data_IF_722615077587
#
_entry.id   IF_722615077587
#
_cell.length_a   1.000
_cell.length_b   1.000
_cell.length_c   1.000
_cell.angle_alpha   90.00
_cell.angle_beta   90.00
_cell.angle_gamma   90.00
#
_symmetry.space_group_name_H-M   'P 1'
#
loop_
_entity.id
_entity.type
_entity.pdbx_description
1 polymer ?
#
# COMPACT_ATOMS: atom_id res chain seq x y z
N UNK A 1 -17.23 -10.98 -26.20
CA UNK A 1 -16.17 -11.35 -25.87
C UNK A 1 -15.07 -10.42 -26.44
N UNK A 2 -15.21 -9.48 -28.17
CA UNK A 2 -14.73 -8.70 -28.67
C UNK A 2 -14.48 -7.48 -27.52
N UNK A 3 -15.67 -6.65 -27.40
CA UNK A 3 -15.13 -6.30 -26.09
C UNK A 3 -14.41 -5.91 -24.83
N UNK A 4 -14.28 -7.40 -24.52
CA UNK A 4 -13.43 -7.60 -23.38
C UNK A 4 -12.48 -7.98 -23.78
N UNK A 5 -11.57 -8.15 -24.98
CA UNK A 5 -10.29 -8.22 -25.32
C UNK A 5 -10.24 -6.61 -25.39
N UNK A 6 -10.75 -5.70 -25.85
CA UNK A 6 -10.52 -4.37 -26.35
C UNK A 6 -10.25 -3.74 -25.33
N UNK A 7 -11.02 -3.23 -24.67
CA UNK A 7 -11.27 -3.12 -22.74
C UNK A 7 -9.56 -3.47 -22.46
N UNK A 8 -9.02 -4.99 -22.20
CA UNK A 8 -7.74 -5.62 -21.69
C UNK A 8 -6.79 -4.83 -22.17
N UNK A 9 -6.77 -4.96 -23.47
CA UNK A 9 -5.88 -4.32 -23.92
C UNK A 9 -5.45 -2.84 -23.64
N UNK A 10 -6.38 -1.97 -24.00
CA UNK A 10 -6.58 -0.63 -23.25
C UNK A 10 -6.21 0.24 -21.57
N UNK A 11 -6.67 -1.60 -20.55
CA UNK A 11 -6.31 -1.03 -19.73
C UNK A 11 -4.60 -1.41 -19.36
N UNK A 12 -4.32 -2.26 -20.11
CA UNK A 12 -2.88 -3.01 -19.65
C UNK A 12 -1.91 -2.11 -20.83
N UNK A 13 -2.40 -1.69 -22.33
CA UNK A 13 -1.50 -0.08 -22.82
C UNK A 13 -1.22 0.71 -21.75
N UNK A 14 -2.47 1.14 -21.00
CA UNK A 14 -2.11 2.38 -20.27
C UNK A 14 -1.46 1.77 -19.06
N UNK A 15 -1.40 1.23 -18.32
CA UNK A 15 -0.07 0.05 -17.40
C UNK A 15 0.98 0.25 -17.87
N UNK A 16 1.66 -0.10 -19.04
CA UNK A 16 2.28 -0.02 -19.91
C UNK A 16 2.95 1.35 -19.96
N UNK A 17 2.08 2.31 -20.68
CA UNK A 17 2.65 3.33 -20.72
C UNK A 17 2.96 4.33 -19.48
N UNK A 18 2.34 3.98 -18.36
CA UNK A 18 2.51 4.53 -16.93
C UNK A 18 3.85 3.71 -16.29
N UNK A 19 4.39 2.36 -16.89
CA UNK A 19 5.45 1.94 -16.63
C UNK A 19 6.69 2.68 -17.05
N UNK A 20 6.41 3.08 -18.80
CA UNK A 20 7.13 3.65 -19.28
C UNK A 20 7.80 4.90 -18.85
N UNK A 21 6.79 5.78 -18.95
CA UNK A 21 7.01 7.48 -17.74
C UNK A 21 7.42 6.82 -16.50
N UNK A 22 6.98 6.16 -15.81
CA UNK A 22 7.71 5.74 -13.83
C UNK A 22 9.27 5.70 -14.50
N UNK A 23 9.57 5.06 -15.36
CA UNK A 23 11.35 4.45 -16.18
C UNK A 23 12.13 5.76 -16.05
N UNK A 24 11.04 6.73 -16.71
CA UNK A 24 11.92 7.95 -17.56
C UNK A 24 12.04 9.12 -16.64
N UNK A 25 10.77 9.01 -15.64
CA UNK A 25 11.00 10.45 -14.68
C UNK A 25 11.09 9.73 -13.42
N UNK A 26 11.42 8.93 -12.65
CA UNK A 26 12.13 8.14 -11.51
C UNK A 26 10.66 8.34 -10.43
N UNK A 27 9.65 8.87 -10.74
CA UNK A 27 8.41 8.77 -10.05
C UNK A 27 7.32 7.39 -10.41
N UNK A 28 7.02 6.72 -8.87
CA UNK A 28 6.89 5.68 -8.45
C UNK A 28 5.62 5.38 -9.45
N UNK A 29 5.49 3.77 -10.32
CA UNK A 29 4.61 3.64 -11.78
C UNK A 29 3.22 3.81 -10.82
N UNK A 30 2.72 3.18 -9.35
CA UNK A 30 1.74 3.31 -8.75
C UNK A 30 0.80 5.02 -8.99
N UNK A 31 1.82 5.85 -8.65
CA UNK A 31 1.34 7.27 -8.78
C UNK A 31 1.03 7.41 -10.26
N UNK A 32 1.73 6.82 -11.22
CA UNK A 32 1.99 7.05 -12.60
C UNK A 32 0.28 6.53 -13.33
N UNK A 33 0.19 5.38 -12.59
CA UNK A 33 -0.90 4.55 -12.75
C UNK A 33 -2.26 5.31 -12.51
N UNK A 34 -2.61 5.79 -11.52
CA UNK A 34 -3.57 6.70 -10.52
C UNK A 34 -3.89 7.81 -11.53
N UNK A 35 -2.32 8.24 -12.05
CA UNK A 35 -2.83 9.73 -12.95
C UNK A 35 -3.19 9.40 -14.71
N UNK A 36 -2.92 8.57 -15.06
CA UNK A 36 -3.35 8.03 -16.32
C UNK A 36 -4.94 7.59 -15.84
N UNK A 37 -4.65 6.37 -14.65
CA UNK A 37 -6.46 6.66 -14.70
C UNK A 37 -7.47 7.57 -14.33
N UNK A 38 -7.11 8.80 -14.17
CA UNK A 38 -7.69 10.06 -13.37
C UNK A 38 -7.58 10.40 -15.28
N UNK A 39 -6.55 10.70 -16.26
CA UNK A 39 -7.25 10.43 -17.27
C UNK A 39 -8.01 9.77 -17.99
N UNK A 40 -7.72 8.76 -17.80
CA UNK A 40 -8.45 7.33 -18.76
C UNK A 40 -10.11 7.96 -18.46
N UNK A 41 -10.31 7.83 -17.08
CA UNK A 41 -12.00 8.11 -16.86
C UNK A 41 -12.77 8.89 -17.21
N UNK A 42 -11.95 10.00 -17.01
CA UNK A 42 -12.28 11.25 -17.29
C UNK A 42 -12.67 12.27 -18.93
N UNK A 43 -12.12 11.45 -19.38
CA UNK A 43 -11.19 11.94 -20.93
C UNK A 43 -11.63 10.44 -22.28
N UNK A 44 -11.28 9.39 -21.93
CA UNK A 44 -11.24 8.16 -22.39
C UNK A 44 -12.95 7.65 -22.49
N UNK A 45 -13.45 7.93 -20.89
CA UNK A 45 -14.61 6.48 -20.97
C UNK A 45 -14.28 5.45 -20.27
N UNK A 46 -13.40 5.40 -19.52
CA UNK A 46 -12.71 3.81 -18.65
C UNK A 46 -14.05 3.90 -17.86
N UNK A 47 -14.58 2.72 -17.93
CA UNK A 47 -15.80 2.51 -16.77
C UNK A 47 -15.17 1.18 -16.19
N UNK A 48 -15.00 0.80 -15.08
CA UNK A 48 -15.19 -0.64 -14.38
C UNK A 48 -16.01 -1.61 -14.58
N UNK A 49 -15.74 -2.69 -14.85
CA UNK A 49 -16.08 -3.84 -14.99
C UNK A 49 -16.17 -4.67 -14.20
N UNK A 50 -17.05 -5.72 -14.33
CA UNK A 50 -16.93 -6.68 -13.24
C UNK A 50 -15.75 -7.68 -12.73
N UNK A 51 -15.52 -7.98 -14.39
CA UNK A 51 -13.67 -8.38 -14.35
C UNK A 51 -12.86 -7.47 -13.70
N UNK A 52 -12.80 -6.38 -14.15
CA UNK A 52 -11.91 -5.50 -13.21
C UNK A 52 -12.09 -5.09 -11.91
N UNK A 53 -13.24 -5.01 -12.11
CA UNK A 53 -13.49 -4.87 -10.05
C UNK A 53 -12.41 -5.92 -9.30
N UNK A 54 -12.71 -6.99 -9.81
CA UNK A 54 -12.29 -8.50 -9.33
C UNK A 54 -10.72 -8.60 -9.36
N UNK A 55 -10.22 -7.88 -10.66
CA UNK A 55 -8.48 -7.89 -10.54
C UNK A 55 -8.00 -7.21 -9.78
N UNK A 56 -8.57 -5.72 -9.39
CA UNK A 56 -8.51 -4.31 -8.57
C UNK A 56 -8.59 -4.80 -7.12
N UNK A 57 -9.93 -5.88 -6.90
CA UNK A 57 -9.93 -6.15 -5.70
C UNK A 57 -8.31 -7.13 -5.12
N UNK A 58 -8.36 -8.26 -5.88
CA UNK A 58 -7.26 -8.71 -5.60
C UNK A 58 -5.84 -8.16 -5.44
N UNK A 59 -5.64 -7.53 -6.45
CA UNK A 59 -5.04 -6.54 -6.69
C UNK A 59 -4.09 -5.45 -5.20
N UNK A 60 -5.54 -5.36 -4.73
CA UNK A 60 -5.57 -4.65 -3.47
C UNK A 60 -4.78 -5.97 -2.28
N UNK A 61 -5.58 -6.68 -2.44
CA UNK A 61 -5.07 -7.92 -1.26
C UNK A 61 -3.32 -8.32 -1.14
N UNK A 62 -2.97 -8.22 -2.80
CA UNK A 62 -2.07 -8.87 -2.82
C UNK A 62 -0.70 -8.01 -2.72
N UNK A 63 -1.34 -6.58 -2.68
CA UNK A 63 -0.15 -5.74 -2.51
C UNK A 63 -0.20 -5.62 -0.62
N UNK A 64 -1.65 -6.03 -0.29
CA UNK A 64 -1.73 -6.00 1.67
C UNK A 64 -0.61 -6.92 1.87
N UNK A 65 -0.99 -8.25 1.46
CA UNK A 65 -0.33 -9.65 1.12
C UNK A 65 1.27 -9.07 1.59
N UNK A 66 1.74 -8.70 0.64
CA UNK A 66 3.50 -8.67 0.10
C UNK A 66 3.62 -7.45 1.18
N UNK A 67 3.12 -6.56 1.29
CA UNK A 67 3.75 -5.72 2.57
C UNK A 67 3.36 -6.21 3.88
N UNK A 68 2.93 -7.42 4.35
CA UNK A 68 3.20 -7.97 5.27
C UNK A 68 4.46 -9.12 5.26
N UNK A 69 4.31 -9.54 4.11
CA UNK A 69 5.22 -10.85 3.52
C UNK A 69 6.63 -10.19 3.88
N UNK A 70 6.91 -9.28 3.02
CA UNK A 70 8.15 -8.26 3.20
C UNK A 70 8.90 -7.88 4.50
N UNK A 71 8.06 -7.93 5.52
CA UNK A 71 8.90 -7.87 6.88
C UNK A 71 10.03 -8.58 7.10
N UNK A 72 11.23 -8.22 7.99
CA UNK A 72 12.38 -8.74 8.15
C UNK A 72 11.40 -8.91 9.96
N UNK A 73 11.48 -10.29 10.36
CA UNK A 73 11.09 -10.46 11.70
C UNK A 73 12.12 -10.00 12.71
N UNK A 74 13.47 -10.52 12.28
CA UNK A 74 14.40 -10.03 12.94
C UNK A 74 14.83 -8.02 13.21
N UNK A 75 14.72 -7.60 12.11
CA UNK A 75 14.69 -6.12 12.28
C UNK A 75 13.52 -5.45 12.85
N UNK A 76 12.62 -6.04 12.87
CA UNK A 76 11.41 -5.37 13.33
C UNK A 76 11.83 -5.70 15.22
N UNK A 77 12.32 -7.16 15.34
CA UNK A 77 12.39 -7.16 17.01
C UNK A 77 13.84 -5.84 17.28
N UNK A 78 14.88 -6.00 16.22
CA UNK A 78 15.59 -5.11 16.85
C UNK A 78 15.00 -3.47 17.32
N UNK A 79 13.97 -2.99 16.20
CA UNK A 79 13.63 -2.17 16.46
C UNK A 79 12.34 -1.83 17.08
N UNK A 80 11.29 -2.70 17.91
CA UNK A 80 10.62 -2.92 18.03
C UNK A 80 10.07 -1.58 18.69
N UNK A 81 10.10 -1.11 19.92
CA UNK A 81 9.99 -0.22 21.01
C UNK A 81 10.07 1.29 20.07
N UNK A 82 11.11 1.85 19.04
CA UNK A 82 10.81 3.06 18.35
C UNK A 82 9.93 2.36 17.00
N UNK A 83 10.09 1.62 16.52
CA UNK A 83 9.21 1.45 15.68
C UNK A 83 7.47 1.59 15.73
N UNK A 84 7.08 0.89 16.84
CA UNK A 84 6.00 0.64 17.34
C UNK A 84 4.96 2.34 17.80
N UNK A 85 5.84 3.06 18.70
CA UNK A 85 5.85 4.31 19.47
C UNK A 85 5.59 5.42 18.21
N UNK A 86 6.86 5.19 17.30
CA UNK A 86 7.31 6.66 16.06
C UNK A 86 5.71 6.05 14.78
N UNK A 87 5.56 4.31 14.65
CA UNK A 87 4.19 4.11 13.83
C UNK A 87 2.87 4.55 14.53
N UNK A 88 2.41 4.21 15.35
CA UNK A 88 1.30 4.29 16.21
C UNK A 88 0.96 6.08 16.57
N UNK A 89 1.93 6.57 17.10
CA UNK A 89 1.64 8.23 16.74
C UNK A 89 1.05 8.07 15.43
N UNK A 90 1.97 8.15 14.24
CA UNK A 90 2.25 8.23 12.91
C UNK A 90 0.95 8.14 12.55
N UNK A 91 0.13 7.03 12.79
CA UNK A 91 -1.50 6.45 13.08
C UNK A 91 -2.37 7.58 13.65
N UNK A 92 -2.23 7.54 14.98
CA UNK A 92 -3.02 8.13 15.58
C UNK A 92 -3.66 9.51 15.54
N UNK A 93 -2.34 10.62 15.61
CA UNK A 93 -2.20 11.89 15.23
C UNK A 93 -3.29 12.77 13.78
N UNK A 94 -2.95 12.02 13.04
CA UNK A 94 -3.13 12.56 11.30
C UNK A 94 -4.71 11.93 11.54
N UNK A 95 -4.90 10.82 11.78
CA UNK A 95 -6.50 9.81 11.83
C UNK A 95 -7.23 11.06 13.20
N UNK A 96 -6.85 11.64 14.25
CA UNK A 96 -8.08 12.41 14.79
C UNK A 96 -8.06 13.70 14.37
N UNK A 97 -6.66 14.10 13.36
CA UNK A 97 -6.79 15.48 13.51
C UNK A 97 -7.70 15.52 12.64
N UNK A 98 -7.41 14.67 11.07
CA UNK A 98 -8.48 14.52 9.98
C UNK A 98 -9.69 14.16 10.28
N UNK A 99 -10.17 13.31 11.43
CA UNK A 99 -11.23 13.61 11.94
C UNK A 99 -12.01 14.73 12.00
N UNK A 100 -11.22 15.34 13.09
CA UNK A 100 -11.80 16.06 13.53
C UNK A 100 -11.91 17.76 12.74
N UNK A 101 -10.94 17.54 11.62
CA UNK A 101 -10.97 19.00 10.94
C UNK A 101 -12.02 18.88 10.01
N UNK A 102 -12.37 17.76 9.26
CA UNK A 102 -13.05 16.89 8.75
C UNK A 102 -15.26 17.20 9.68
N UNK A 103 -14.70 16.73 10.73
CA UNK A 103 -16.37 16.58 11.09
C UNK A 103 -17.04 18.10 11.72
N UNK A 104 -15.60 18.97 12.20
CA UNK A 104 -16.14 20.30 12.82
C UNK A 104 -16.17 21.27 12.00
N UNK A 105 -15.35 20.93 11.27
CA UNK A 105 -14.68 22.58 10.19
C UNK A 105 -15.59 22.24 8.90
N UNK A 106 -16.07 21.22 8.48
CA UNK A 106 -16.12 21.01 7.06
C UNK A 106 -17.27 20.33 7.17
N UNK A 107 -18.15 20.24 7.85
CA UNK A 107 -19.02 19.39 8.54
C UNK A 107 -19.84 17.96 7.98
N UNK A 108 -18.76 17.50 7.42
CA UNK A 108 -19.05 15.73 7.16
C UNK A 108 -19.54 14.94 8.45
N UNK A 109 -20.56 14.14 8.08
CA UNK A 109 -21.07 13.55 9.07
C UNK A 109 -20.33 12.55 10.10
N UNK A 110 -20.20 11.86 11.01
CA UNK A 110 -19.09 10.86 11.84
C UNK A 110 -18.57 9.90 10.95
N UNK A 111 -19.11 9.01 10.11
CA UNK A 111 -18.70 8.11 9.16
C UNK A 111 -17.90 8.62 8.27
N UNK A 112 -18.11 9.69 8.02
CA UNK A 112 -17.38 10.23 6.44
C UNK A 112 -16.42 10.97 7.13
N UNK A 113 -16.24 11.39 8.94
CA UNK A 113 -14.78 11.76 9.40
C UNK A 113 -14.10 11.18 9.56
N UNK A 114 -14.39 9.69 9.91
CA UNK A 114 -13.76 8.72 10.49
C UNK A 114 -13.33 8.07 9.41
N UNK A 115 -13.86 7.71 7.70
CA UNK A 115 -13.09 6.90 6.73
C UNK A 115 -12.29 8.27 6.05
N UNK A 116 -12.22 9.52 6.42
CA UNK A 116 -11.09 10.77 6.11
C UNK A 116 -9.89 10.28 7.01
N UNK A 117 -10.09 10.49 8.09
CA UNK A 117 -9.44 10.18 9.20
C UNK A 117 -8.66 9.33 9.02
N UNK A 118 -9.30 8.19 8.85
CA UNK A 118 -8.45 6.85 8.15
C UNK A 118 -7.47 6.58 7.25
N UNK A 119 -7.96 7.25 5.96
CA UNK A 119 -7.29 7.61 4.45
C UNK A 119 -6.26 8.62 4.94
N UNK A 120 -6.40 9.42 5.84
CA UNK A 120 -5.18 10.40 5.94
C UNK A 120 -4.20 9.97 6.59
N UNK A 121 -4.67 9.25 7.87
CA UNK A 121 -3.50 8.56 8.71
C UNK A 121 -2.41 7.99 7.73
N UNK A 122 -2.82 7.05 6.57
CA UNK A 122 -1.72 6.37 6.59
C UNK A 122 -0.30 6.43 5.91
N UNK A 123 0.79 5.50 6.04
CA UNK A 123 2.18 5.62 5.76
C UNK A 123 1.98 4.72 4.21
N UNK A 124 2.55 5.07 3.40
CA UNK A 124 2.77 4.12 1.62
C UNK A 124 4.09 3.18 2.30
N UNK A 125 3.75 2.17 2.67
CA UNK A 125 5.55 1.18 2.98
C UNK A 125 5.83 0.88 1.29
N UNK A 126 4.74 0.84 -0.08
CA UNK A 126 4.78 1.17 -1.50
C UNK A 126 6.34 1.75 -1.81
N UNK A 127 5.91 3.32 -1.41
CA UNK A 127 6.45 4.48 -1.94
C UNK A 127 7.68 4.22 -0.62
N UNK A 128 7.63 4.29 -0.05
CA UNK A 128 8.82 4.52 1.19
C UNK A 128 10.23 3.67 0.74
N UNK A 129 9.66 2.01 0.73
CA UNK A 129 10.55 0.92 0.24
C UNK A 129 10.86 1.24 -0.98
N UNK A 130 10.17 2.05 -2.20
CA UNK A 130 11.19 2.20 -3.03
C UNK A 130 11.93 3.59 -3.11
N UNK A 131 11.90 4.01 -2.04
CA UNK A 131 12.45 5.18 -2.02
C UNK A 131 13.79 4.59 -1.52
N UNK A 132 13.49 3.89 -0.30
CA UNK A 132 14.44 3.08 0.52
C UNK A 132 15.47 2.34 -0.51
N UNK A 133 14.90 1.54 -1.75
CA UNK A 133 15.45 0.93 -2.34
C UNK A 133 16.83 1.89 -2.83
N UNK A 134 15.97 2.87 -3.59
CA UNK A 134 16.78 3.58 -4.26
C UNK A 134 18.15 4.49 -4.12
N UNK A 135 17.71 4.91 -2.70
CA UNK A 135 18.62 5.52 -2.00
C UNK A 135 20.07 4.33 -1.15
N UNK A 136 19.44 3.39 -1.33
CA UNK A 136 20.25 2.04 -0.43
C UNK A 136 20.00 1.83 0.87
N UNK A 137 19.08 2.76 1.63
CA UNK A 137 18.92 3.42 2.94
C UNK A 137 18.22 1.98 3.41
N UNK A 138 17.94 0.76 2.40
CA UNK A 138 17.41 -0.21 3.07
C UNK A 138 17.66 -1.34 3.65
N UNK A 139 19.07 -1.06 3.24
CA UNK A 139 19.79 -1.67 4.67
C UNK A 139 20.18 -1.27 5.82
N UNK A 140 20.32 -0.25 5.56
CA UNK A 140 20.66 0.67 7.05
C UNK A 140 19.39 0.80 8.28
N UNK A 141 20.26 0.42 9.33
CA UNK A 141 19.02 0.49 10.40
C UNK A 141 17.99 1.53 10.87
N UNK A 142 18.56 2.93 9.93
CA UNK A 142 17.12 4.18 9.93
C UNK A 142 16.37 3.62 8.96
N UNK A 143 16.74 2.80 7.67
CA UNK A 143 15.39 2.80 6.35
C UNK A 143 14.51 1.58 7.05
N UNK A 144 15.14 0.04 7.88
CA UNK A 144 14.48 -0.72 8.79
C UNK A 144 13.61 -0.04 9.70
N UNK A 145 14.49 0.89 10.68
CA UNK A 145 13.29 1.18 11.77
C UNK A 145 12.06 2.02 11.19
N UNK A 146 12.53 2.94 9.71
CA UNK A 146 11.19 3.74 9.24
C UNK A 146 10.34 2.64 8.47
N UNK A 147 10.58 1.56 7.91
CA UNK A 147 9.67 0.26 7.37
C UNK A 147 8.70 -0.31 8.30
N UNK A 148 9.55 -0.55 9.46
CA UNK A 148 8.77 -0.77 10.54
C UNK A 148 7.95 -0.62 11.13
N UNK A 149 7.84 0.80 11.14
CA UNK A 149 6.99 2.01 11.71
C UNK A 149 6.14 2.15 10.39
N UNK A 150 6.12 1.82 9.27
CA UNK A 150 5.41 2.61 8.38
C UNK A 150 4.38 0.99 8.60
N UNK A 151 4.75 -0.14 8.38
CA UNK A 151 4.19 -1.66 9.25
C UNK A 151 3.29 -0.90 10.09
N UNK A 152 2.99 -0.31 11.47
CA UNK A 152 2.54 -0.98 12.29
C UNK A 152 1.65 0.87 12.38
N UNK A 153 1.59 1.79 11.19
CA UNK A 153 0.83 2.46 11.33
C UNK A 153 -0.13 1.93 9.34
N UNK A 154 0.18 1.38 8.84
CA UNK A 154 -0.75 0.10 8.04
C UNK A 154 -1.31 -0.30 8.88
N UNK A 155 -0.98 -1.54 9.63
CA UNK A 155 -2.02 -2.09 10.49
C UNK A 155 -2.74 -1.48 11.50
N UNK A 156 -2.42 -0.07 12.14
CA UNK A 156 -3.72 1.01 12.53
C UNK A 156 -4.35 0.85 12.32
N UNK A 157 -3.84 1.55 10.51
CA UNK A 157 -5.11 1.79 9.33
C UNK A 157 -6.23 0.68 9.39
N UNK A 158 -5.72 -0.53 9.05
CA UNK A 158 -6.36 -1.69 8.65
C UNK A 158 -7.10 -2.28 9.93
N UNK A 159 -6.81 -1.79 11.30
CA UNK A 159 -7.86 -2.42 12.61
C UNK A 159 -8.95 -1.53 12.35
N UNK A 160 -8.25 0.07 12.63
CA UNK A 160 -9.50 1.38 12.70
C UNK A 160 -10.50 1.16 11.63
N UNK A 161 -9.81 0.49 10.31
CA UNK A 161 -11.22 0.44 9.29
C UNK A 161 -11.98 -0.99 9.70
N UNK A 162 -11.67 -2.14 10.09
CA UNK A 162 -11.98 -3.03 10.63
C UNK A 162 -12.65 -3.02 12.03
N UNK A 163 -12.76 -2.36 12.71
CA UNK A 163 -13.50 -1.78 14.09
C UNK A 163 -14.46 -1.08 14.21
N UNK A 164 -13.80 0.14 13.51
CA UNK A 164 -15.09 0.94 13.34
C UNK A 164 -16.34 0.39 12.56
N UNK A 165 -16.08 0.30 10.96
CA UNK A 165 -17.16 -0.37 10.44
C UNK A 165 -17.88 -1.64 10.03
N UNK A 166 -17.09 -2.80 11.19
CA UNK A 166 -17.09 -3.65 11.30
C UNK A 166 -18.94 -4.01 11.69
N UNK A 167 -19.41 -4.61 10.92
CA UNK A 167 -20.78 -5.52 11.15
C UNK A 167 -21.15 -6.80 11.76
N UNK A 168 -21.02 -6.44 13.31
CA UNK A 168 -20.78 -7.70 14.29
C UNK A 168 -22.30 -8.77 14.26
N UNK A 169 -21.90 -9.39 13.24
CA UNK A 169 -22.63 -10.54 12.76
C UNK A 169 -22.53 -11.71 13.04
N UNK A 170 -22.92 -12.95 12.69
CA UNK A 170 -22.97 -14.18 13.32
C UNK A 170 -21.24 -14.58 12.43
N UNK A 171 -21.63 -14.16 10.96
CA UNK A 171 -20.54 -14.36 9.75
C UNK A 171 -18.99 -13.78 10.30
N UNK A 172 -19.18 -12.43 10.77
CA UNK A 172 -18.19 -12.15 11.83
C UNK A 172 -17.08 -12.83 12.63
N UNK A 173 -18.27 -13.61 13.66
CA UNK A 173 -17.50 -14.29 14.64
C UNK A 173 -16.91 -15.50 14.03
N UNK A 174 -17.44 -16.33 12.95
CA UNK A 174 -16.82 -17.43 12.08
C UNK A 174 -15.64 -16.73 11.24
N UNK A 175 -15.34 -15.46 10.60
CA UNK A 175 -14.10 -15.00 9.88
C UNK A 175 -13.42 -15.02 10.73
N UNK A 176 -13.59 -14.36 12.80
CA UNK A 176 -12.38 -14.05 13.01
C UNK A 176 -11.82 -15.07 13.79
N UNK A 177 -12.97 -16.37 14.09
CA UNK A 177 -12.35 -17.54 14.16
C UNK A 177 -11.59 -18.49 13.33
N UNK A 178 -12.20 -18.22 11.56
CA UNK A 178 -11.68 -18.87 11.19
C UNK A 178 -10.17 -18.48 10.60
N UNK A 179 -9.90 -17.13 10.25
CA UNK A 179 -8.97 -16.44 10.13
C UNK A 179 -7.79 -16.67 11.16
N UNK A 180 -8.09 -16.95 12.79
CA UNK A 180 -7.08 -17.39 13.82
C UNK A 180 -6.45 -17.96 13.41
N UNK A 181 -7.44 -19.28 13.48
CA UNK A 181 -7.46 -21.03 13.41
C UNK A 181 -6.20 -20.89 12.01
N UNK A 182 -6.97 -20.18 10.65
CA UNK A 182 -6.05 -20.26 9.53
C UNK A 182 -4.65 -19.58 10.10
N UNK A 183 -4.28 -18.83 10.47
CA UNK A 183 -3.28 -17.77 11.05
C UNK A 183 -2.33 -18.80 11.71
N UNK A 184 -2.48 -19.26 12.35
CA UNK A 184 -1.93 -20.41 13.68
C UNK A 184 -1.93 -21.62 12.67
N UNK A 185 -2.06 -21.81 11.65
CA UNK A 185 -2.19 -23.55 11.09
C UNK A 185 -0.95 -23.10 9.37
N UNK A 186 -1.29 -22.02 9.32
CA UNK A 186 -0.78 -21.46 7.48
C UNK A 186 1.07 -21.39 8.07
N UNK A 187 1.84 -20.91 8.81
CA UNK A 187 3.09 -21.03 8.86
C UNK A 187 3.37 -22.22 8.96
N UNK A 188 2.89 -23.68 9.57
CA UNK A 188 3.16 -24.58 9.36
C UNK A 188 2.83 -25.93 8.47
N UNK A 189 1.86 -25.38 7.48
CA UNK A 189 1.01 -25.64 6.86
C UNK A 189 1.98 -25.50 5.04
N UNK A 190 1.97 -23.95 5.65
CA UNK A 190 3.14 -22.73 4.00
C UNK A 190 4.85 -23.43 4.34
N UNK A 191 5.34 -23.99 5.05
CA UNK A 191 6.69 -24.56 5.37
C UNK A 191 6.84 -26.08 4.69
N UNK A 192 5.75 -26.66 5.15
CA UNK A 192 5.17 -28.22 4.56
C UNK A 192 5.31 -28.52 3.15
N UNK A 193 4.35 -27.78 2.87
CA UNK A 193 4.00 -27.29 1.29
C UNK A 193 5.02 -27.11 0.34
N UNK A 194 5.76 -25.81 0.64
CA UNK A 194 6.97 -25.70 -0.52
C UNK A 194 8.40 -26.67 0.01
N UNK A 195 8.36 -26.94 1.18
CA UNK A 195 9.53 -28.04 1.13
C UNK A 195 9.30 -29.22 0.57
N UNK A 196 7.91 -29.82 0.34
CA UNK A 196 7.50 -31.09 -0.25
C UNK A 196 7.18 -30.43 -1.98
N UNK A 197 6.63 -29.63 -2.54
CA UNK A 197 6.28 -29.14 -3.65
C UNK A 197 6.99 -27.96 -4.64
N UNK A 198 7.49 -27.45 -3.88
CA UNK A 198 8.33 -25.80 -4.27
C UNK A 198 9.11 -26.08 -5.05
N UNK A 199 9.47 -25.33 -5.89
CA UNK A 199 10.34 -25.01 -6.85
C UNK A 199 10.36 -25.87 -8.05
N UNK A 200 8.87 -25.98 -8.29
CA UNK A 200 8.36 -26.78 -9.21
C UNK A 200 7.93 -25.97 -10.80
N UNK A 201 8.22 -26.06 -12.10
CA UNK A 201 7.91 -25.43 -13.34
C UNK A 201 6.01 -25.18 -13.25
N UNK A 202 5.04 -25.74 -12.35
CA UNK A 202 3.74 -25.37 -11.74
C UNK A 202 3.39 -24.37 -10.85
N UNK A 203 4.96 -24.25 -9.78
CA UNK A 203 4.34 -22.80 -9.10
C UNK A 203 3.28 -22.93 -8.11
N UNK A 204 3.75 -24.44 -7.26
CA UNK A 204 2.91 -24.97 -6.27
C UNK A 204 2.52 -23.84 -5.57
N UNK A 205 3.43 -22.90 -5.02
CA UNK A 205 3.76 -21.93 -3.60
C UNK A 205 2.65 -21.18 -3.79
N UNK A 206 2.61 -20.46 -5.31
CA UNK A 206 1.99 -19.40 -5.36
C UNK A 206 0.19 -19.36 -5.63
N UNK A 207 0.24 -20.98 -6.69
CA UNK A 207 -0.92 -21.41 -6.12
C UNK A 207 -1.84 -21.65 -4.67
N UNK A 208 -1.08 -22.04 -3.89
CA UNK A 208 -0.92 -22.20 -2.18
C UNK A 208 -1.45 -20.81 -1.67
N UNK A 209 -0.88 -19.76 -2.11
CA UNK A 209 -0.40 -18.29 -1.43
C UNK A 209 -2.23 -18.13 -1.79
N UNK A 210 -2.56 -17.99 -3.11
CA UNK A 210 -3.60 -17.51 -4.27
C UNK A 210 -4.80 -17.73 -3.52
N UNK A 211 -5.37 -19.19 -3.45
CA UNK A 211 -5.59 -20.01 -2.44
C UNK A 211 -6.52 -19.10 -1.62
N UNK A 212 -5.27 -19.10 -0.25
CA UNK A 212 -5.68 -18.75 0.74
C UNK A 212 -5.91 -17.63 0.98
N UNK A 213 -5.39 -16.43 0.21
CA UNK A 213 -6.11 -15.22 0.00
C UNK A 213 -7.52 -15.37 -0.66
N UNK A 214 -7.93 -15.75 -1.68
CA UNK A 214 -9.34 -16.08 -2.39
C UNK A 214 -10.18 -16.73 -1.43
N UNK A 215 -9.63 -17.86 -0.40
CA UNK A 215 -10.38 -18.07 0.99
C UNK A 215 -10.90 -16.91 1.64
N UNK A 216 -9.30 -16.25 2.22
CA UNK A 216 -9.75 -15.43 3.33
C UNK A 216 -10.63 -14.15 2.93
N UNK A 217 -10.48 -13.69 1.46
CA UNK A 217 -11.24 -12.75 0.72
C UNK A 217 -12.82 -13.69 0.76
N UNK A 218 -13.36 -14.59 0.30
CA UNK A 218 -14.57 -14.70 0.26
C UNK A 218 -14.78 -15.08 1.74
N UNK A 219 -14.41 -15.18 3.02
CA UNK A 219 -14.64 -15.08 3.83
C UNK A 219 -15.27 -13.51 4.39
N UNK A 220 -14.10 -13.05 4.38
CA UNK A 220 -14.42 -11.43 4.65
C UNK A 220 -15.74 -10.57 4.14
N UNK A 221 -15.74 -11.42 2.82
CA UNK A 221 -16.50 -10.47 2.27
C UNK A 221 -17.83 -10.94 2.86
N UNK A 222 -18.25 -12.78 3.06
CA UNK A 222 -19.58 -13.10 4.06
C UNK A 222 -19.50 -12.83 5.39
N UNK A 223 -18.65 -12.57 5.75
CA UNK A 223 -18.53 -11.63 7.11
C UNK A 223 -19.27 -9.94 7.17
N UNK A 224 -19.00 -9.34 5.89
CA UNK A 224 -19.48 -7.82 5.32
C UNK A 224 -18.10 -7.38 6.03
N UNK A 225 -17.15 -7.76 5.83
CA UNK A 225 -16.04 -7.05 6.66
C UNK A 225 -14.62 -6.67 5.27
N UNK A 226 -13.19 -6.48 5.55
CA UNK A 226 -12.68 -6.55 4.21
C UNK A 226 -11.38 -7.25 4.49
N UNK A 227 -11.19 -7.82 2.98
CA UNK A 227 -10.21 -8.29 2.94
C UNK A 227 -8.26 -8.06 3.09
N UNK A 228 -8.29 -7.09 3.22
CA UNK A 228 -7.15 -6.42 3.77
C UNK A 228 -6.30 -7.00 4.67
N UNK A 229 -7.39 -6.57 6.07
CA UNK A 229 -6.65 -7.21 7.31
C UNK A 229 -5.69 -8.50 7.14
N UNK A 230 -6.68 -10.10 6.77
CA UNK A 230 -6.07 -11.33 6.90
C UNK A 230 -5.20 -11.41 6.04
N UNK A 231 -5.23 -10.74 4.58
CA UNK A 231 -4.67 -10.62 3.70
C UNK A 231 -3.18 -10.31 4.30
N UNK A 232 -3.13 -8.94 5.00
CA UNK A 232 -1.66 -8.16 5.64
C UNK A 232 -1.25 -9.51 6.52
N UNK A 233 -2.31 -9.77 7.75
CA UNK A 233 -1.44 -11.04 8.93
C UNK A 233 -0.85 -12.32 8.34
N UNK A 234 -2.01 -12.86 6.71
CA UNK A 234 -1.32 -13.76 6.28
C UNK A 234 0.06 -13.77 6.10
N UNK A 235 0.29 -12.48 4.80
CA UNK A 235 1.50 -11.81 4.51
C UNK A 235 2.85 -11.85 5.84
N UNK A 236 2.67 -11.39 7.00
CA UNK A 236 3.41 -11.46 8.39
C UNK A 236 3.68 -12.66 8.61
N UNK A 237 2.64 -13.79 8.89
CA UNK A 237 2.87 -14.98 9.25
C UNK A 237 3.82 -15.94 8.76
N UNK A 238 3.80 -15.86 7.00
CA UNK A 238 4.89 -16.09 6.06
C UNK A 238 5.48 -15.32 5.91
N UNK A 239 5.81 -14.17 6.50
CA UNK A 239 7.26 -13.02 6.21
C UNK A 239 8.77 -14.26 6.71
N UNK A 240 8.52 -15.35 7.56
CA UNK A 240 9.88 -15.28 7.43
C UNK A 240 9.92 -16.91 6.25
N UNK A 241 9.31 -17.41 5.52
CA UNK A 241 9.34 -17.99 4.73
C UNK A 241 10.41 -17.16 3.21
N UNK A 242 9.57 -16.32 2.98
CA UNK A 242 10.12 -15.15 2.19
C UNK A 242 11.12 -14.42 2.60
N UNK A 243 11.74 -14.48 3.77
CA UNK A 243 12.95 -13.87 3.85
C UNK A 243 14.30 -14.74 3.64
N UNK A 244 13.59 -16.24 3.48
CA UNK A 244 14.64 -17.55 3.19
C UNK A 244 14.38 -17.86 1.09
N UNK A 245 13.56 -17.70 1.12
CA UNK A 245 13.14 -17.54 -0.11
C UNK A 245 12.78 -16.10 -1.20
N UNK A 246 14.05 -15.69 -1.34
CA UNK A 246 13.84 -14.54 -2.56
C UNK A 246 13.25 -14.64 -3.57
N UNK A 247 13.29 -15.72 -4.20
CA UNK A 247 12.56 -16.34 -5.61
C UNK A 247 11.36 -16.51 -5.56
N UNK A 248 11.22 -16.79 -4.58
CA UNK A 248 9.55 -16.52 -4.41
C UNK A 248 8.57 -15.56 -4.26
N UNK A 249 10.02 -14.69 -3.17
CA UNK A 249 9.14 -13.11 -3.51
C UNK A 249 8.65 -12.56 -4.76
N UNK A 250 10.24 -12.28 -5.27
CA UNK A 250 10.19 -12.08 -7.07
C UNK A 250 9.25 -12.26 -7.86
N UNK A 251 8.99 -13.73 -7.64
CA UNK A 251 8.05 -14.07 -8.49
C UNK A 251 6.43 -13.61 -8.13
N UNK A 252 6.51 -13.96 -6.71
CA UNK A 252 4.96 -13.16 -6.31
C UNK A 252 5.05 -11.36 -6.26
N UNK A 253 6.05 -10.64 -6.45
CA UNK A 253 6.24 -9.38 -6.87
C UNK A 253 5.49 -9.42 -8.55
N UNK A 254 6.42 -9.77 -9.12
CA UNK A 254 6.11 -9.69 -10.74
C UNK A 254 4.54 -10.15 -11.36
N UNK A 255 4.16 -11.00 -11.06
CA UNK A 255 2.57 -11.23 -10.84
C UNK A 255 1.79 -9.79 -10.73
N UNK A 256 2.00 -9.46 -8.91
CA UNK A 256 1.30 -8.63 -8.61
C UNK A 256 1.77 -7.65 -9.19
N UNK A 257 2.46 -6.96 -9.29
CA UNK A 257 3.01 -5.28 -10.30
C UNK A 257 2.64 -5.90 -12.21
N UNK A 258 2.98 -6.76 -12.22
CA UNK A 258 2.08 -6.83 -13.79
C UNK A 258 1.03 -6.80 -14.23
N UNK A 259 0.28 -7.39 -13.55
CA UNK A 259 -1.46 -7.73 -13.66
C UNK A 259 -2.34 -6.86 -12.52
N UNK A 260 -1.85 -7.18 -11.46
CA UNK A 260 -2.97 -6.68 -10.45
C UNK A 260 -2.97 -5.52 -10.26
N UNK A 261 -1.75 -4.90 -9.27
CA UNK A 261 -1.50 -3.50 -8.77
C UNK A 261 -2.44 -2.97 -10.26
N UNK A 262 -1.27 -2.79 -11.68
CA UNK A 262 -2.31 -1.64 -12.38
C UNK A 262 -3.28 -1.81 -12.57
N UNK A 263 -4.37 -2.95 -12.49
CA UNK A 263 -5.55 -2.58 -12.54
C UNK A 263 -6.53 -1.79 -10.93
N UNK A 264 -5.82 -1.98 -9.65
CA UNK A 264 -5.99 -1.36 -9.01
C UNK A 264 -5.93 -0.01 -8.87
N UNK A 265 -4.82 0.32 -9.36
CA UNK A 265 -4.50 1.73 -9.16
C UNK A 265 -5.10 2.48 -10.26
N UNK A 266 -4.90 2.29 -11.73
CA UNK A 266 -5.77 3.05 -12.97
C UNK A 266 -7.19 2.87 -12.44
N UNK A 267 -8.03 1.93 -11.90
CA UNK A 267 -9.43 1.72 -11.13
C UNK A 267 -9.60 3.20 -10.21
N UNK A 268 -8.61 3.34 -9.15
CA UNK A 268 -8.53 4.30 -8.30
C UNK A 268 -8.55 5.84 -9.16
N UNK A 269 -7.63 5.96 -9.68
CA UNK A 269 -7.46 7.25 -10.45
C UNK A 269 -8.80 6.91 -10.82
N UNK A 270 -9.32 6.40 -11.95
CA UNK A 270 -10.34 6.71 -12.87
C UNK A 270 -11.98 6.80 -12.72
N UNK A 271 -11.93 6.77 -11.01
CA UNK A 271 -13.14 7.14 -9.87
C UNK A 271 -12.91 8.27 -9.99
N UNK A 272 -11.48 9.34 -9.87
CA UNK A 272 -11.49 10.89 -9.25
C UNK A 272 -12.18 11.83 -10.24
N UNK A 273 -13.18 12.07 -9.90
CA UNK A 273 -13.67 13.69 -10.64
C UNK A 273 -12.88 14.91 -10.88
N UNK A 274 -12.70 15.07 -12.36
CA UNK A 274 -11.79 16.11 -12.19
C UNK A 274 -12.46 17.80 -12.15
N UNK A 275 -13.91 17.65 -11.92
CA UNK A 275 -14.42 18.87 -11.72
C UNK A 275 -14.28 19.19 -10.16
N UNK A 276 -15.12 18.07 -9.33
CA UNK A 276 -14.64 17.80 -8.07
C UNK A 276 -13.62 17.96 -7.34
N UNK A 277 -12.41 18.42 -8.03
CA UNK A 277 -10.43 18.28 -7.83
C UNK A 277 -10.93 19.77 -7.87
N UNK A 278 -11.25 20.51 -8.87
CA UNK A 278 -11.54 22.47 -9.43
C UNK A 278 -12.41 22.63 -7.74
N UNK A 279 -13.05 22.22 -7.46
CA UNK A 279 -14.18 22.89 -6.81
C UNK A 279 -13.78 22.32 -5.66
N UNK A 280 -12.84 21.43 -5.06
CA UNK A 280 -12.22 21.18 -3.74
C UNK A 280 -11.15 22.01 -3.52
N UNK A 281 -10.34 22.54 -4.86
CA UNK A 281 -9.10 22.73 -4.28
C UNK A 281 -8.61 22.81 -2.93
N UNK A 282 -9.31 24.14 -2.90
CA UNK A 282 -8.86 24.53 -1.28
C UNK A 282 -8.68 23.34 0.11
N UNK A 283 -10.06 22.74 -0.30
CA UNK A 283 -10.14 21.69 0.96
C UNK A 283 -8.97 20.91 0.83
N UNK A 284 -8.73 20.12 -0.31
CA UNK A 284 -7.42 19.36 -0.36
C UNK A 284 -6.31 19.69 -0.16
N UNK A 285 -5.87 21.17 -0.35
CA UNK A 285 -4.77 21.85 0.51
C UNK A 285 -4.74 22.13 2.02
N UNK A 286 -5.88 22.20 1.88
CA UNK A 286 -5.95 22.18 3.57
C UNK A 286 -5.84 20.43 4.55
N UNK A 287 -6.24 19.65 4.11
CA UNK A 287 -6.31 18.53 4.48
C UNK A 287 -5.31 18.11 4.22
N UNK A 288 -3.85 18.08 3.27
CA UNK A 288 -2.57 18.01 3.09
C UNK A 288 -2.14 18.68 4.08
N UNK A 289 -2.58 19.72 4.19
CA UNK A 289 -1.70 20.83 5.41
C UNK A 289 -1.50 20.04 6.82
N UNK A 290 -3.06 19.69 7.09
CA UNK A 290 -3.65 19.12 8.55
C UNK A 290 -2.78 17.80 8.50
N UNK A 291 -3.01 16.92 7.04
CA UNK A 291 -1.77 15.88 7.38
C UNK A 291 -0.95 15.76 7.98
N UNK A 292 -0.25 16.91 7.46
CA UNK A 292 1.33 17.21 7.43
C UNK A 292 1.85 17.28 8.43
N UNK A 293 1.01 18.30 9.38
CA UNK A 293 0.95 19.05 10.44
C UNK A 293 1.27 17.91 11.23
N UNK A 294 -0.14 17.05 11.19
CA UNK A 294 -0.08 16.14 12.51
C UNK A 294 0.84 15.70 12.43
N UNK A 295 1.27 14.41 11.59
CA UNK A 295 2.44 13.84 11.28
C UNK A 295 3.72 14.54 11.67
N UNK A 296 4.01 15.79 11.61
CA UNK A 296 4.86 16.00 12.00
C UNK A 296 5.02 16.78 13.64
N UNK A 297 3.48 17.12 14.29
CA UNK A 297 3.21 17.10 15.47
C UNK A 297 3.79 15.79 16.66
N UNK A 298 3.09 14.80 15.32
CA UNK A 298 3.63 13.50 16.29
C UNK A 298 4.54 13.07 16.35
N UNK A 299 5.06 12.35 15.33
CA UNK A 299 6.59 11.66 14.83
C UNK A 299 7.81 12.66 14.91
N UNK A 300 7.90 13.85 14.82
CA UNK A 300 9.29 14.67 14.77
C UNK A 300 9.49 14.59 16.35
N UNK A 301 9.40 14.98 17.16
CA UNK A 301 9.27 15.04 18.81
C UNK A 301 9.63 13.90 19.36
N UNK A 302 8.94 12.11 18.76
CA UNK A 302 9.75 10.78 18.74
C UNK A 302 10.79 10.57 18.60
N UNK A 303 10.85 11.07 16.89
CA UNK A 303 12.07 11.13 16.58
C UNK A 303 13.41 11.69 17.72
N UNK A 304 13.67 12.90 17.79
CA UNK A 304 13.95 13.46 18.17
C UNK A 304 14.17 12.69 20.30
N UNK A 305 13.18 12.21 20.67
CA UNK A 305 13.14 11.69 21.79
C UNK A 305 14.29 10.35 21.62
N UNK A 306 13.49 9.74 20.54
CA UNK A 306 14.88 8.41 20.09
C UNK A 306 16.23 8.61 19.94
N UNK A 307 16.86 10.10 20.68
CA UNK A 307 18.11 10.74 20.06
C UNK A 307 18.59 10.45 18.57
N UNK A 308 17.35 10.10 17.33
CA UNK A 308 17.89 10.66 15.90
C UNK A 308 18.40 11.83 15.44
N UNK A 309 19.49 11.90 14.95
CA UNK A 309 20.14 13.53 14.44
C UNK A 309 18.97 14.32 14.11
N UNK A 310 19.10 15.33 13.84
CA UNK A 310 17.66 16.11 12.68
C UNK A 310 17.65 15.97 11.96
N UNK A 311 19.06 15.79 10.90
CA UNK A 311 18.56 15.14 9.43
C UNK A 311 17.67 14.16 9.40
N UNK A 312 17.89 12.76 9.88
CA UNK A 312 17.25 11.70 10.55
C UNK A 312 15.64 11.53 10.97
N UNK A 313 15.77 12.75 11.24
CA UNK A 313 14.34 13.23 12.27
C UNK A 313 13.55 13.54 11.14
N UNK A 314 14.21 14.65 10.54
CA UNK A 314 13.12 15.32 9.59
C UNK A 314 12.80 13.83 8.47
N UNK A 315 13.67 13.74 7.66
CA UNK A 315 13.87 12.05 6.87
C UNK A 315 12.39 11.64 7.00
N UNK A 316 12.75 10.73 8.53
CA UNK A 316 11.59 10.25 8.62
C UNK A 316 10.47 10.49 8.58
N UNK A 317 10.34 11.80 9.44
CA UNK A 317 8.66 12.32 9.85
C UNK A 317 8.48 12.66 8.27
N UNK A 318 8.73 12.99 7.33
CA UNK A 318 8.57 13.30 5.59
C UNK A 318 8.35 12.15 5.21
N UNK A 319 8.85 10.73 5.57
CA UNK A 319 8.91 9.86 4.57
C UNK A 319 7.34 9.08 5.68
N UNK A 320 7.07 9.33 6.69
CA UNK A 320 5.65 8.81 7.39
C UNK A 320 4.95 9.29 6.82
N UNK A 321 5.19 11.16 6.30
CA UNK A 321 4.18 11.30 5.74
C UNK A 321 3.38 11.25 4.60
N UNK A 322 3.97 10.09 4.03
CA UNK A 322 4.04 9.53 2.49
C UNK A 322 2.34 9.12 2.84
N UNK A 323 1.34 8.62 1.63
CA UNK A 323 0.09 7.72 1.23
C UNK A 323 -0.40 7.71 0.23
N UNK A 324 -0.49 6.34 0.44
CA UNK A 324 -0.71 6.15 -1.23
C UNK A 324 -1.68 4.76 -0.82
N UNK A 325 -0.99 3.42 -0.70
CA UNK A 325 -2.01 2.19 -0.56
C UNK A 325 -3.35 2.48 0.16
N UNK A 326 -3.40 2.56 1.48
CA UNK A 326 -3.94 1.53 2.47
C UNK A 326 -5.03 3.16 2.43
N UNK A 327 -4.36 4.27 2.21
CA UNK A 327 -5.46 5.75 1.80
C UNK A 327 -6.26 5.64 0.88
N UNK A 328 -5.56 5.23 -0.32
CA UNK A 328 -7.01 4.51 -1.47
C UNK A 328 -7.87 3.35 -1.17
N UNK A 329 -7.36 2.17 -0.54
CA UNK A 329 -8.19 1.15 -0.16
C UNK A 329 -9.53 2.02 0.73
N UNK A 330 -8.95 2.46 1.59
CA UNK A 330 -10.05 3.01 2.50
C UNK A 330 -10.97 4.33 2.02
N UNK A 331 -10.18 4.90 1.34
CA UNK A 331 -11.23 5.56 0.55
C UNK A 331 -12.54 4.97 -0.26
N UNK A 332 -11.85 4.20 -1.01
CA UNK A 332 -12.77 3.42 -2.05
C UNK A 332 -13.28 2.87 -1.25
N UNK A 333 -13.44 1.99 0.23
CA UNK A 333 -14.37 1.10 0.54
C UNK A 333 -15.15 2.39 1.26
N UNK A 334 -15.06 3.86 1.62
CA UNK A 334 -15.92 4.57 1.67
C UNK A 334 -17.06 4.72 0.85
N UNK A 335 -16.61 4.68 -0.38
CA UNK A 335 -17.52 5.09 -1.39
C UNK A 335 -18.03 3.94 -2.16
N UNK A 336 -17.60 3.00 -1.93
CA UNK A 336 -18.28 1.70 -2.38
C UNK A 336 -19.11 1.10 -1.21
N UNK A 337 -18.94 1.42 -0.17
CA UNK A 337 -19.91 1.45 1.03
C UNK A 337 -21.05 2.62 0.84
N UNK A 338 -21.01 3.49 0.69
CA UNK A 338 -22.19 4.86 0.38
C UNK A 338 -21.54 5.36 1.70
N UNK A 339 -20.48 5.57 2.10
CA UNK A 339 -20.15 6.58 3.29
C UNK A 339 -19.87 7.40 2.89
N UNK A 340 -18.71 7.74 2.29
CA UNK A 340 -18.75 9.16 1.63
C UNK A 340 -18.74 9.17 -0.09
N UNK A 341 -19.41 10.15 -0.35
CA UNK A 341 -19.97 11.01 -1.65
C UNK A 341 -18.40 10.76 -2.86
N UNK A 342 -18.93 11.11 -4.21
CA UNK A 342 -17.64 11.05 -5.13
C UNK A 342 -17.13 11.98 -4.64
N UNK A 343 -17.10 13.29 -4.76
CA UNK A 343 -16.80 14.36 -4.18
C UNK A 343 -15.57 14.48 -3.33
N UNK A 344 -15.86 14.23 -1.90
CA UNK A 344 -15.35 13.75 -0.63
C UNK A 344 -14.58 12.32 -1.15
N UNK A 345 -14.47 11.04 -1.85
CA UNK A 345 -13.43 10.39 -2.80
C UNK A 345 -12.78 11.36 -3.20
N UNK A 346 -12.97 11.81 -4.32
CA UNK A 346 -12.24 12.97 -5.14
C UNK A 346 -11.02 13.42 -4.49
N UNK A 347 -11.61 14.25 -3.30
CA UNK A 347 -10.81 14.76 -2.44
C UNK A 347 -9.78 14.22 -1.63
N UNK A 348 -10.13 13.18 -0.63
CA UNK A 348 -9.49 12.08 -0.43
C UNK A 348 -8.17 11.71 -0.73
N UNK A 349 -8.90 11.23 -2.04
CA UNK A 349 -7.76 10.13 -2.71
C UNK A 349 -6.34 10.88 -3.56
N UNK A 350 -6.85 12.60 -3.52
CA UNK A 350 -6.38 13.42 -4.46
C UNK A 350 -5.44 13.86 -3.23
N UNK A 351 -5.60 14.17 -1.82
CA UNK A 351 -4.98 14.58 -0.45
C UNK A 351 -4.14 13.02 -0.34
N UNK A 352 -4.00 11.87 -0.40
CA UNK A 352 -3.05 10.89 -0.60
C UNK A 352 -2.29 10.97 -1.57
N UNK A 353 -2.44 10.85 -2.42
CA UNK A 353 -1.59 11.17 -3.64
C UNK A 353 -0.51 12.51 -3.74
N UNK A 354 -1.50 13.53 -3.30
CA UNK A 354 -0.62 14.68 -2.97
C UNK A 354 0.24 14.28 -2.05
N UNK A 355 0.26 13.52 -0.50
CA UNK A 355 1.10 13.41 0.50
C UNK A 355 2.17 12.29 0.56
N UNK A 356 1.75 11.29 -0.82
CA UNK A 356 3.01 10.56 -1.37
C UNK A 356 3.84 11.35 -2.40
N UNK A 357 3.50 12.60 -3.31
CA UNK A 357 4.80 13.21 -3.78
C UNK A 357 5.83 14.43 -2.78
N UNK A 358 4.35 14.90 -2.60
CA UNK A 358 5.38 16.61 -1.70
C UNK A 358 6.21 16.15 -0.64
N UNK A 359 5.76 15.03 0.20
CA UNK A 359 7.00 15.22 1.56
C UNK A 359 8.07 14.33 1.15
N UNK A 360 7.71 13.21 0.38
CA UNK A 360 8.30 12.47 -0.49
C UNK A 360 9.87 12.71 -1.40
N UNK A 361 9.22 14.36 -2.67
CA UNK A 361 10.39 15.12 -2.58
C UNK A 361 11.24 15.93 -1.80
N UNK A 362 10.62 16.42 -0.77
CA UNK A 362 11.09 17.10 0.25
C UNK A 362 11.79 16.27 0.90
N UNK A 363 11.72 15.21 1.51
CA UNK A 363 12.53 14.27 1.88
C UNK A 363 13.66 13.70 1.29
N UNK A 364 13.51 13.31 0.10
CA UNK A 364 15.06 13.09 -0.86
C UNK A 364 15.55 14.05 -1.31
N UNK A 365 14.98 15.44 -1.62
CA UNK A 365 15.83 16.93 -2.06
C UNK A 365 16.64 17.20 -0.55
N UNK A 366 16.37 17.24 0.28
CA UNK A 366 16.69 18.03 1.19
C UNK A 366 17.15 17.56 2.90
N UNK A 367 16.33 16.09 2.95
CA UNK A 367 16.63 15.76 4.78
C UNK A 367 17.55 14.50 4.16
N UNK A 368 17.85 14.04 2.77
CA UNK A 368 18.38 12.78 2.92
C UNK A 368 19.61 12.16 3.30
N UNK A 369 19.24 10.96 4.09
CA UNK A 369 20.78 10.90 5.31
C UNK A 369 21.94 10.75 4.18
N UNK A 370 23.28 10.78 4.72
CA UNK A 370 24.57 10.58 4.08
C UNK A 370 24.48 9.76 4.38
N UNK A 371 24.27 8.46 3.29
CA UNK A 371 24.78 6.73 3.93
C UNK A 371 26.66 6.31 2.86
N UNK A 372 27.46 6.45 3.81
CA UNK A 372 28.80 5.85 3.21
C UNK A 372 28.43 4.47 2.20
N UNK A 373 27.01 3.87 1.97
CA UNK A 373 27.02 2.86 1.22
C UNK A 373 27.28 3.20 -0.45
N UNK A 374 27.89 2.51 -1.44
CA UNK A 374 28.07 2.72 -2.23
C UNK A 374 26.80 1.93 -2.76
N UNK A 375 25.43 2.88 -3.83
CA UNK A 375 24.81 1.69 -4.54
C UNK A 375 25.53 0.47 -5.07
N UNK A 376 25.32 -0.34 -5.20
CA UNK A 376 25.99 -1.26 -6.29
C UNK A 376 24.39 -1.31 -7.08
N UNK A 377 24.25 -1.13 -8.10
CA UNK A 377 22.92 -1.11 -9.00
C UNK A 377 22.63 -2.81 -9.09
N UNK A 378 21.73 -3.23 -8.69
CA UNK A 378 21.39 -4.67 -8.40
C UNK A 378 21.04 -4.94 -10.52
N UNK A 379 22.40 -5.56 -10.74
CA UNK A 379 22.13 -5.98 -12.54
C UNK A 379 21.37 -6.47 -12.86
N UNK A 380 20.15 -6.22 -13.22
CA UNK A 380 19.68 -6.61 -14.33
C UNK A 380 20.71 -6.84 -15.20
N UNK A 381 21.08 -8.49 -15.68
CA UNK A 381 21.66 -8.95 -16.28
C UNK A 381 21.72 -8.13 -17.73
N UNK A 382 22.39 -7.65 -17.90
CA UNK A 382 22.59 -7.30 -19.25
C UNK A 382 22.16 -8.73 -20.24
N UNK A 383 21.57 -8.23 -21.19
CA UNK A 383 21.28 -9.66 -22.47
C UNK A 383 22.52 -9.96 -22.78
N UNK A 384 23.48 -10.10 -22.76
CA UNK A 384 24.88 -10.64 -22.93
C UNK A 384 25.00 -12.09 -22.79
N UNK A 385 23.98 -12.45 -21.48
CA UNK A 385 24.10 -14.19 -21.66
C UNK A 385 23.19 -14.75 -21.98
N UNK A 386 22.30 -13.96 -23.17
CA UNK A 386 21.48 -14.90 -23.80
C UNK A 386 21.93 -15.20 -24.87
N UNK A 387 23.56 -14.38 -25.46
CA UNK A 387 23.98 -14.36 -27.02
C UNK A 387 25.13 -15.80 -26.81
N UNK A 388 25.24 -16.52 -25.73
CA UNK A 388 26.10 -17.69 -25.70
C UNK A 388 25.68 -19.37 -25.49
N UNK A 389 23.93 -19.03 -25.98
CA UNK A 389 23.43 -20.30 -26.06
C UNK A 389 22.50 -20.51 -26.87
N UNK A 390 23.24 -19.55 -28.17
CA UNK A 390 22.46 -20.63 -29.95
C UNK A 390 23.45 -20.86 -30.23
N UNK A 391 25.08 -21.11 -29.75
CA UNK A 391 25.94 -21.43 -30.58
C UNK A 391 26.94 -22.80 -29.94
N UNK A 392 25.43 -23.84 -29.29
CA UNK A 392 25.71 -24.88 -29.23
C UNK A 392 24.57 -26.16 -29.67
#
# INVERSE_FOLDING_TARGET
>A
MEQVWFTAASWLGVALLASLISIRTGISVALVEIFLGVMAGNFLGFHSAPWIDVLAAFGSMMLTFLAGAEIDPASFKKHLKPSLVIGFISFLFPFLGAMAFTHYITGWDWQSAQIAGIALSTTSVAVVYAVMVETGLNETDIGKLILAACFVTDLGTVLALGVLFANFNRWMLVFVVVTCLALWMLPRLSRWMFKKYGGRVSEPEVKFIFLVLCFLGALAVAANSEAVLPAYLFGLVVAGVFVQDRVLMRRMRTITFTLLTPFFFIKAGALISLPALYTGIVLILILLGVKLAAKIIGVWPLCRAFKMPLRESNYTTLLMSTGLTFGSISALYGLTRGIISQDQYSVLVTVVIGSAIVPTFIAQTWFEPKTVVPYEPAYFGTADHLLHYVDE
#
